data_IF_673320878929
#
_entry.id   IF_673320878929
#
_cell.length_a   1.000
_cell.length_b   1.000
_cell.length_c   1.000
_cell.angle_alpha   90.00
_cell.angle_beta   90.00
_cell.angle_gamma   90.00
#
_symmetry.space_group_name_H-M   'P 1'
#
loop_
_entity.id
_entity.type
_entity.pdbx_description
1 polymer ?
#
# COMPACT_ATOMS: atom_id res chain seq x y z
N UNK A 1 0.25 33.54 -34.07
CA UNK A 1 0.78 34.89 -32.81
C UNK A 1 2.07 34.67 -31.95
N UNK A 2 2.61 35.11 -31.74
CA UNK A 2 4.37 35.18 -30.73
C UNK A 2 4.29 35.88 -29.56
N UNK A 3 5.00 34.71 -28.82
CA UNK A 3 5.69 35.52 -27.24
C UNK A 3 5.95 36.68 -27.61
N UNK A 4 5.85 37.43 -26.73
CA UNK A 4 6.12 39.20 -26.57
C UNK A 4 8.14 38.61 -26.47
N UNK A 5 9.21 39.64 -27.24
CA UNK A 5 10.21 39.86 -27.56
C UNK A 5 10.89 39.44 -26.50
N UNK A 6 10.64 40.35 -25.12
CA UNK A 6 10.83 40.46 -23.77
C UNK A 6 11.03 38.99 -23.32
N UNK A 7 10.03 38.25 -23.24
CA UNK A 7 9.44 36.53 -22.95
C UNK A 7 10.12 35.63 -23.43
N UNK A 8 9.98 35.85 -24.80
CA UNK A 8 10.76 34.80 -26.01
C UNK A 8 12.12 35.18 -24.96
N UNK A 9 12.84 36.06 -24.98
CA UNK A 9 14.22 35.95 -25.08
C UNK A 9 14.44 35.24 -23.37
N UNK A 10 14.41 36.35 -22.70
CA UNK A 10 14.05 35.41 -20.82
C UNK A 10 14.04 34.00 -20.82
N UNK A 11 12.93 33.41 -21.70
CA UNK A 11 12.85 32.04 -21.63
C UNK A 11 13.98 30.91 -22.35
N UNK A 12 14.36 31.25 -23.44
CA UNK A 12 15.39 31.16 -23.93
C UNK A 12 16.54 31.13 -23.34
N UNK A 13 16.79 32.19 -22.39
CA UNK A 13 17.89 32.41 -21.45
C UNK A 13 18.18 31.34 -20.28
N UNK A 14 16.75 31.31 -19.76
CA UNK A 14 16.22 30.54 -18.54
C UNK A 14 16.75 29.10 -19.03
N UNK A 15 16.41 28.91 -20.38
CA UNK A 15 16.61 27.35 -20.92
C UNK A 15 18.20 27.36 -21.32
N UNK A 16 18.61 28.08 -21.24
CA UNK A 16 20.24 27.86 -21.61
C UNK A 16 21.05 27.69 -20.36
N UNK A 17 20.45 27.89 -19.35
CA UNK A 17 21.23 27.98 -17.81
C UNK A 17 20.81 26.84 -17.02
N UNK A 18 20.47 25.76 -17.93
CA UNK A 18 20.75 24.37 -17.58
C UNK A 18 19.67 23.86 -16.18
N UNK A 19 18.14 24.08 -16.90
CA UNK A 19 17.10 24.29 -16.58
C UNK A 19 17.11 22.54 -16.54
N UNK A 20 16.51 21.66 -15.29
CA UNK A 20 16.60 20.76 -15.05
C UNK A 20 14.92 20.18 -15.02
N UNK A 21 14.09 21.13 -14.15
CA UNK A 21 12.48 21.06 -14.71
C UNK A 21 11.95 22.76 -14.90
N UNK A 22 10.66 22.57 -14.83
CA UNK A 22 10.13 23.49 -15.70
C UNK A 22 8.25 23.62 -14.84
N UNK A 23 8.17 24.41 -13.88
CA UNK A 23 6.86 24.90 -13.28
C UNK A 23 6.20 26.05 -14.04
N UNK A 24 4.94 26.36 -14.19
CA UNK A 24 4.14 27.53 -14.72
C UNK A 24 3.23 27.77 -13.69
N UNK A 25 3.42 28.76 -13.02
CA UNK A 25 1.83 29.52 -12.13
C UNK A 25 1.50 30.09 -13.26
N UNK A 26 0.15 29.89 -13.57
CA UNK A 26 -0.77 30.57 -14.43
C UNK A 26 -1.83 31.52 -14.57
N UNK A 27 -1.46 31.59 -12.41
CA UNK A 27 -2.76 32.83 -11.80
C UNK A 27 -1.27 33.71 -11.84
N UNK A 28 -0.28 33.62 -11.33
CA UNK A 28 0.68 34.55 -11.28
C UNK A 28 1.69 34.62 -12.69
N UNK A 29 1.02 34.43 -13.65
CA UNK A 29 1.80 34.45 -14.97
C UNK A 29 3.74 34.47 -14.64
N UNK A 30 4.02 33.03 -14.12
CA UNK A 30 5.07 33.02 -13.88
C UNK A 30 5.78 31.94 -14.64
N UNK A 31 6.62 31.69 -14.83
CA UNK A 31 7.75 30.64 -15.38
C UNK A 31 8.44 30.33 -14.53
N UNK A 32 8.48 29.13 -13.83
CA UNK A 32 9.80 28.97 -13.04
C UNK A 32 10.64 27.83 -13.19
N UNK A 33 11.90 27.76 -12.94
CA UNK A 33 13.01 26.91 -13.88
C UNK A 33 13.98 26.13 -12.23
N UNK A 34 13.62 25.19 -12.46
CA UNK A 34 14.64 24.64 -11.36
C UNK A 34 15.92 24.12 -11.71
N UNK A 35 17.11 24.40 -11.16
CA UNK A 35 18.75 24.63 -11.75
C UNK A 35 19.76 23.83 -10.47
N UNK A 36 20.74 23.29 -10.96
CA UNK A 36 21.43 23.20 -10.02
C UNK A 36 21.93 24.15 -8.63
N UNK A 37 21.71 25.42 -9.27
CA UNK A 37 22.05 26.61 -8.03
C UNK A 37 20.91 27.14 -7.13
N UNK A 38 19.39 26.35 -7.70
CA UNK A 38 18.02 26.88 -7.02
C UNK A 38 17.44 27.26 -8.28
N UNK A 39 16.37 28.02 -8.02
CA UNK A 39 15.44 28.28 -8.82
C UNK A 39 15.63 29.87 -9.85
N UNK A 40 15.32 29.47 -11.21
CA UNK A 40 15.59 30.56 -11.98
C UNK A 40 13.75 30.87 -11.88
N UNK A 41 13.47 32.15 -12.47
CA UNK A 41 11.92 32.58 -12.21
C UNK A 41 11.86 34.00 -13.82
N UNK A 42 11.37 33.15 -14.12
CA UNK A 42 10.84 34.55 -15.65
C UNK A 42 9.10 34.83 -15.44
N UNK A 43 9.06 36.10 -15.09
CA UNK A 43 7.53 37.14 -15.08
C UNK A 43 7.05 36.85 -16.87
N UNK A 44 5.86 36.64 -17.19
CA UNK A 44 5.72 37.01 -18.17
C UNK A 44 4.76 37.88 -18.55
N UNK A 45 5.05 38.52 -19.94
CA UNK A 45 3.97 39.66 -19.92
C UNK A 45 3.04 39.09 -21.30
N UNK A 46 2.24 38.93 -20.82
CA UNK A 46 1.21 38.61 -22.01
C UNK A 46 1.07 39.69 -22.83
N UNK A 47 1.46 39.90 -24.55
CA UNK A 47 0.23 40.15 -24.99
C UNK A 47 -0.92 39.81 -26.16
N UNK A 48 -1.79 38.67 -25.44
CA UNK A 48 -2.97 38.57 -25.67
C UNK A 48 -3.80 38.07 -24.44
N UNK A 49 -5.03 37.18 -24.96
CA UNK A 49 -5.33 36.42 -23.77
C UNK A 49 -4.31 35.46 -22.78
N UNK A 50 -4.41 35.10 -21.49
CA UNK A 50 -3.34 34.59 -20.88
C UNK A 50 -3.37 33.07 -21.07
N UNK A 51 -4.51 32.87 -21.20
CA UNK A 51 -4.58 31.36 -21.31
C UNK A 51 -4.48 31.10 -22.80
N UNK A 52 -4.21 32.04 -24.04
CA UNK A 52 -3.44 31.86 -25.22
C UNK A 52 -2.04 32.35 -24.92
N UNK A 53 -1.47 32.70 -24.17
CA UNK A 53 -0.29 32.82 -24.15
C UNK A 53 0.37 31.83 -23.24
N UNK A 54 -0.14 31.47 -22.09
CA UNK A 54 0.65 30.30 -22.00
C UNK A 54 0.41 28.96 -22.65
N UNK A 55 -0.58 28.82 -23.49
CA UNK A 55 0.02 27.70 -24.73
C UNK A 55 0.84 27.99 -25.67
N UNK A 56 1.37 29.49 -26.11
CA UNK A 56 2.54 29.71 -26.88
C UNK A 56 3.96 29.41 -25.82
N UNK A 57 3.71 29.61 -24.82
CA UNK A 57 4.93 29.48 -23.52
C UNK A 57 5.14 28.06 -24.04
N UNK A 58 3.89 27.24 -23.49
CA UNK A 58 4.17 26.17 -23.63
C UNK A 58 4.69 25.04 -24.43
N UNK A 59 4.27 25.56 -25.93
CA UNK A 59 4.36 25.40 -27.22
C UNK A 59 6.47 25.57 -27.27
N UNK A 60 6.63 26.86 -27.06
CA UNK A 60 7.99 27.10 -26.91
C UNK A 60 8.80 26.18 -26.24
N UNK A 61 8.53 26.00 -24.61
CA UNK A 61 8.93 25.18 -24.38
C UNK A 61 9.42 23.85 -24.35
N UNK A 62 7.97 23.11 -25.01
CA UNK A 62 8.27 22.00 -26.00
C UNK A 62 9.01 21.36 -27.19
N UNK A 63 9.25 22.73 -27.73
CA UNK A 63 9.41 22.89 -29.27
C UNK A 63 11.14 22.62 -28.64
N UNK A 64 11.70 23.45 -27.38
CA UNK A 64 13.07 23.33 -26.85
C UNK A 64 13.51 22.03 -26.27
N UNK A 65 12.70 21.27 -25.64
CA UNK A 65 12.59 20.14 -24.61
C UNK A 65 12.46 19.51 -25.45
N UNK A 66 12.04 18.92 -26.61
CA UNK A 66 11.76 17.85 -27.33
C UNK A 66 12.41 17.83 -28.67
N UNK A 67 12.93 18.48 -29.12
CA UNK A 67 13.88 19.05 -30.41
C UNK A 67 12.85 18.95 -31.76
N UNK A 68 11.81 19.17 -31.70
CA UNK A 68 10.73 18.60 -32.50
C UNK A 68 10.19 20.05 -33.17
N UNK A 69 10.65 19.77 -34.84
CA UNK A 69 9.90 21.07 -35.66
C UNK A 69 8.65 21.05 -36.10
N UNK A 70 7.82 20.02 -36.02
CA UNK A 70 6.17 19.69 -35.78
C UNK A 70 4.94 19.92 -34.79
N UNK A 71 5.16 21.34 -33.92
CA UNK A 71 3.89 21.34 -33.81
C UNK A 71 3.21 20.76 -32.68
N UNK A 72 3.51 21.35 -31.31
CA UNK A 72 2.67 21.17 -30.17
C UNK A 72 1.07 21.70 -30.46
N UNK A 73 0.05 20.95 -30.04
CA UNK A 73 -0.24 20.02 -29.02
C UNK A 73 0.22 18.37 -30.01
N UNK A 74 0.18 18.08 -31.36
CA UNK A 74 0.60 17.06 -32.13
C UNK A 74 0.94 15.51 -31.25
N UNK A 75 2.11 15.99 -30.88
CA UNK A 75 3.32 15.10 -29.92
C UNK A 75 2.54 14.56 -28.91
N UNK A 76 2.07 15.38 -27.72
CA UNK A 76 1.43 14.72 -26.74
C UNK A 76 0.03 13.48 -27.05
N UNK A 77 -0.71 13.31 -28.24
CA UNK A 77 -1.88 13.24 -28.68
C UNK A 77 -1.32 11.55 -29.12
N UNK A 78 0.00 11.44 -30.17
CA UNK A 78 0.71 10.43 -30.13
C UNK A 78 1.84 9.40 -28.76
N UNK A 79 1.83 10.51 -28.30
CA UNK A 79 2.67 10.04 -26.92
C UNK A 79 1.47 9.27 -26.12
N UNK A 80 0.78 9.36 -25.78
CA UNK A 80 -0.26 8.75 -25.12
C UNK A 80 -0.42 7.82 -25.67
N UNK A 81 -0.91 7.57 -27.07
CA UNK A 81 -1.21 6.27 -27.93
C UNK A 81 0.26 5.48 -28.06
N UNK A 82 1.13 5.89 -28.08
CA UNK A 82 2.64 4.90 -28.00
C UNK A 82 2.86 4.29 -26.86
N UNK A 83 2.85 3.14 -25.69
CA UNK A 83 2.87 2.96 -24.66
C UNK A 83 4.45 2.61 -24.43
N UNK A 84 5.38 3.49 -25.02
CA UNK A 84 6.62 3.28 -24.69
C UNK A 84 7.28 4.95 -24.34
N UNK A 85 7.00 4.90 -23.10
CA UNK A 85 8.07 6.12 -23.10
C UNK A 85 9.61 5.23 -23.43
N UNK A 86 10.40 5.36 -23.79
CA UNK A 86 11.77 5.55 -23.75
C UNK A 86 12.42 6.05 -22.18
N UNK A 87 12.85 5.35 -21.57
CA UNK A 87 13.25 5.72 -20.36
C UNK A 87 14.06 6.82 -20.54
N UNK A 88 14.92 7.44 -21.58
CA UNK A 88 16.18 8.56 -21.93
C UNK A 88 15.33 9.71 -21.68
N UNK A 89 13.93 9.81 -22.00
CA UNK A 89 13.36 11.24 -22.22
C UNK A 89 12.23 11.79 -21.54
N UNK A 90 12.46 10.69 -20.18
CA UNK A 90 11.57 11.17 -19.00
C UNK A 90 11.93 12.96 -18.42
N UNK A 91 13.27 13.00 -18.45
CA UNK A 91 13.54 14.14 -17.85
C UNK A 91 13.31 15.06 -18.94
N UNK A 92 13.45 15.21 -20.23
CA UNK A 92 12.81 16.57 -20.88
C UNK A 92 11.32 16.88 -20.84
N UNK A 93 10.38 15.80 -20.37
CA UNK A 93 9.39 16.47 -20.12
C UNK A 93 8.96 16.92 -19.62
N UNK A 94 9.95 17.20 -18.20
CA UNK A 94 9.72 18.01 -17.29
C UNK A 94 9.99 19.32 -17.22
N UNK A 95 10.60 19.67 -18.53
CA UNK A 95 10.69 20.66 -18.90
C UNK A 95 9.85 21.93 -19.57
N UNK A 96 8.58 20.82 -20.54
CA UNK A 96 7.83 21.29 -21.27
C UNK A 96 6.75 22.23 -20.55
N UNK A 97 6.74 22.45 -18.90
CA UNK A 97 5.86 23.04 -18.12
C UNK A 97 4.22 22.40 -18.52
N UNK A 98 3.55 20.99 -18.57
CA UNK A 98 2.68 20.46 -18.66
C UNK A 98 2.81 19.69 -17.94
N UNK A 99 1.67 19.90 -16.64
CA UNK A 99 1.00 18.97 -15.87
C UNK A 99 1.24 17.60 -16.51
N UNK A 100 0.18 17.12 -17.01
CA UNK A 100 0.10 16.08 -17.72
C UNK A 100 1.28 15.22 -18.30
N UNK A 101 2.24 15.87 -18.59
CA UNK A 101 3.85 15.57 -18.94
C UNK A 101 4.60 14.82 -17.74
N UNK A 102 4.09 15.93 -16.25
CA UNK A 102 4.62 15.22 -15.25
C UNK A 102 3.66 14.22 -14.56
N UNK A 103 2.42 13.84 -15.04
CA UNK A 103 1.60 12.51 -14.67
C UNK A 103 2.07 11.50 -15.26
N UNK A 104 2.42 11.38 -16.39
CA UNK A 104 3.09 10.73 -17.55
C UNK A 104 4.62 10.23 -16.61
N UNK A 105 5.54 11.36 -16.80
CA UNK A 105 6.60 11.01 -16.06
C UNK A 105 6.57 9.98 -14.48
N UNK A 106 5.69 10.39 -13.62
CA UNK A 106 5.29 9.67 -12.44
C UNK A 106 5.09 8.48 -12.79
N UNK A 107 4.35 8.08 -13.83
CA UNK A 107 3.57 6.72 -14.22
C UNK A 107 4.74 5.77 -14.76
N UNK A 108 5.44 6.17 -14.83
CA UNK A 108 6.61 5.53 -16.32
C UNK A 108 7.81 4.38 -14.97
N UNK A 109 7.54 3.52 -16.08
CA UNK A 109 8.42 2.11 -15.47
C UNK A 109 9.88 2.69 -15.07
N UNK A 110 10.77 3.12 -15.91
CA UNK A 110 11.96 4.04 -15.50
C UNK A 110 11.76 5.10 -15.00
N UNK A 111 11.04 5.36 -13.85
CA UNK A 111 11.28 6.80 -12.63
C UNK A 111 12.00 6.08 -11.94
N UNK A 112 13.34 6.97 -11.84
CA UNK A 112 14.55 7.31 -11.28
C UNK A 112 13.82 8.33 -9.93
N UNK A 113 14.94 7.92 -8.82
CA UNK A 113 15.18 9.05 -7.62
C UNK A 113 14.94 10.85 -8.09
N UNK A 114 16.21 10.83 -8.99
CA UNK A 114 16.61 11.82 -9.34
C UNK A 114 15.09 12.44 -10.10
N UNK A 115 14.71 11.71 -11.36
CA UNK A 115 13.37 12.33 -11.92
C UNK A 115 12.10 12.88 -10.64
N UNK A 116 12.02 11.66 -10.19
CA UNK A 116 11.06 11.77 -9.64
C UNK A 116 11.41 13.11 -8.43
N UNK A 117 12.49 13.34 -7.89
CA UNK A 117 12.73 14.80 -7.37
C UNK A 117 12.11 16.30 -8.07
N UNK A 118 12.60 16.37 -9.15
CA UNK A 118 12.39 16.79 -10.77
C UNK A 118 10.67 16.86 -10.56
N UNK A 119 10.13 15.73 -10.94
CA UNK A 119 9.05 15.56 -11.11
C UNK A 119 7.96 16.36 -9.47
N UNK A 120 8.10 16.20 -8.01
CA UNK A 120 7.94 16.43 -7.24
C UNK A 120 8.51 17.93 -6.76
N UNK A 121 9.18 18.46 -7.25
CA UNK A 121 9.16 19.37 -7.19
C UNK A 121 8.38 20.64 -8.09
N UNK A 122 8.09 20.30 -9.64
CA UNK A 122 7.00 20.37 -10.21
C UNK A 122 5.31 20.80 -9.44
N UNK A 123 5.27 19.12 -8.91
CA UNK A 123 3.96 18.67 -8.32
C UNK A 123 3.44 18.19 -7.52
N UNK A 124 3.78 18.87 -6.23
CA UNK A 124 4.10 17.74 -5.15
C UNK A 124 2.32 17.65 -4.93
N UNK A 125 1.76 16.66 -5.33
CA UNK A 125 0.69 15.88 -4.93
C UNK A 125 0.43 15.20 -4.14
N UNK A 126 -0.27 14.06 -3.49
CA UNK A 126 -0.70 13.10 -3.02
C UNK A 126 -0.43 12.13 -3.67
N UNK A 127 -1.50 12.02 -4.73
CA UNK A 127 -1.51 11.14 -5.89
C UNK A 127 -0.07 10.98 -6.57
N UNK A 128 0.31 11.80 -6.61
CA UNK A 128 2.00 11.51 -7.40
C UNK A 128 2.80 11.33 -6.36
N UNK A 129 2.96 11.55 -4.94
CA UNK A 129 3.89 10.59 -3.87
C UNK A 129 3.23 9.16 -3.69
N UNK A 130 2.21 8.95 -3.75
CA UNK A 130 1.55 7.33 -3.77
C UNK A 130 2.80 6.71 -5.12
N UNK A 131 2.03 7.51 -6.40
CA UNK A 131 2.93 6.91 -7.43
C UNK A 131 4.11 6.48 -7.11
N UNK A 132 4.96 7.60 -7.12
CA UNK A 132 5.90 7.84 -7.01
C UNK A 132 6.71 6.58 -5.82
N UNK A 133 6.09 6.24 -4.75
CA UNK A 133 6.22 5.91 -4.09
C UNK A 133 6.68 3.87 -4.43
N UNK A 134 5.34 3.62 -5.64
CA UNK A 134 5.46 2.21 -5.75
C UNK A 134 6.35 2.14 -6.60
N UNK A 135 7.62 3.01 -6.83
CA UNK A 135 8.72 2.67 -7.74
C UNK A 135 9.67 2.06 -6.76
N UNK A 136 10.34 1.12 -6.61
CA UNK A 136 11.34 0.58 -5.77
C UNK A 136 12.81 1.46 -5.40
N UNK A 137 12.96 2.14 -6.81
CA UNK A 137 14.13 2.89 -7.10
C UNK A 137 13.92 4.35 -6.65
N UNK A 138 12.87 4.63 -6.20
CA UNK A 138 12.59 5.67 -5.63
C UNK A 138 11.99 5.72 -3.75
N UNK A 139 11.23 4.79 -3.72
CA UNK A 139 11.30 4.62 -2.60
C UNK A 139 12.86 3.65 -1.44
N UNK A 140 13.44 3.74 -2.41
CA UNK A 140 15.31 2.89 -1.50
C UNK A 140 16.04 4.45 -1.78
N UNK A 141 15.65 5.22 -2.63
CA UNK A 141 16.23 6.45 -2.75
C UNK A 141 15.90 7.54 -1.61
N UNK A 142 16.72 8.63 -1.84
CA UNK A 142 16.80 9.72 -0.87
C UNK A 142 15.21 10.58 -1.22
N UNK A 143 14.75 10.30 -2.04
CA UNK A 143 12.79 10.80 -1.95
C UNK A 143 12.02 9.76 -1.30
N UNK A 144 12.10 8.77 -0.76
CA UNK A 144 11.09 7.48 -0.09
C UNK A 144 11.05 8.32 0.94
N UNK A 145 11.98 8.68 1.44
CA UNK A 145 11.71 9.70 2.99
C UNK A 145 10.52 11.28 2.94
N UNK A 146 11.06 11.76 1.93
CA UNK A 146 10.72 12.78 1.80
C UNK A 146 9.35 12.54 1.28
N UNK A 147 8.80 11.88 0.19
CA UNK A 147 7.59 11.13 0.34
C UNK A 147 6.75 11.00 1.33
N UNK A 148 7.24 9.35 2.10
CA UNK A 148 6.65 8.77 3.14
C UNK A 148 6.11 10.13 4.13
N UNK A 149 7.45 11.07 4.21
CA UNK A 149 6.92 12.09 5.24
C UNK A 149 5.96 13.03 5.41
N UNK A 150 5.85 13.30 3.87
CA UNK A 150 4.55 13.65 3.10
C UNK A 150 3.37 12.82 3.41
N UNK A 151 3.33 11.84 2.75
CA UNK A 151 2.58 10.72 2.87
C UNK A 151 1.88 10.38 4.62
N UNK A 152 2.33 10.56 5.28
CA UNK A 152 2.09 10.51 7.16
C UNK A 152 0.92 11.60 7.74
N UNK A 153 1.95 12.44 7.07
CA UNK A 153 0.82 14.13 7.34
C UNK A 153 -0.32 13.98 6.67
N UNK A 154 -0.50 13.43 5.66
CA UNK A 154 -1.49 13.34 4.53
C UNK A 154 -2.56 12.16 5.13
N UNK A 155 -2.13 11.22 5.67
CA UNK A 155 -3.18 10.47 5.93
C UNK A 155 -4.29 10.43 6.65
N UNK A 156 -4.04 11.40 7.66
CA UNK A 156 -5.47 11.73 8.68
C UNK A 156 -6.89 12.56 7.65
N UNK A 157 -6.21 12.66 6.90
CA UNK A 157 -6.92 13.41 5.67
C UNK A 157 -7.93 12.68 4.61
N UNK A 158 -7.47 11.55 4.08
CA UNK A 158 -7.50 10.37 3.63
C UNK A 158 -9.04 9.57 3.59
N UNK A 159 -9.97 9.77 2.57
CA UNK A 159 -11.47 9.10 3.56
C UNK A 159 -11.75 7.79 2.54
N UNK A 160 -10.85 7.26 2.17
CA UNK A 160 -10.89 5.77 0.71
C UNK A 160 -10.30 4.44 1.90
N UNK A 161 -10.90 4.21 2.08
CA UNK A 161 -10.27 2.87 2.92
C UNK A 161 -8.94 2.06 1.95
N UNK A 162 -9.36 2.12 0.68
CA UNK A 162 -8.17 1.86 -0.12
C UNK A 162 -7.54 2.45 -0.44
N UNK A 163 -7.15 3.39 -0.39
CA UNK A 163 -6.06 4.18 -0.50
C UNK A 163 -5.14 4.18 1.00
N UNK A 164 -5.93 4.19 2.17
CA UNK A 164 -5.69 4.49 3.20
C UNK A 164 -4.58 3.10 3.46
N UNK A 165 -5.22 1.75 3.28
CA UNK A 165 -4.86 0.35 3.17
C UNK A 165 -3.43 0.70 2.60
N UNK A 166 -3.05 0.89 0.88
CA UNK A 166 -2.64 0.69 -0.07
C UNK A 166 -1.01 2.01 0.70
N UNK A 167 -1.08 2.89 1.15
CA UNK A 167 -0.59 3.80 1.30
C UNK A 167 0.73 3.48 2.68
N UNK A 168 -0.69 2.58 3.84
CA UNK A 168 0.28 2.25 4.66
C UNK A 168 0.97 0.92 4.74
N UNK A 169 0.43 0.48 3.64
CA UNK A 169 1.49 -0.96 3.18
C UNK A 169 2.38 -0.50 2.66
N UNK A 170 2.74 0.74 1.44
CA UNK A 170 3.67 0.94 0.97
C UNK A 170 4.63 1.82 1.93
N UNK A 171 4.21 2.42 2.52
CA UNK A 171 5.42 2.73 3.62
C UNK A 171 6.23 1.70 4.68
N UNK A 172 4.91 0.47 5.03
CA UNK A 172 5.28 -1.06 5.36
C UNK A 172 6.43 -1.30 4.96
N UNK A 173 6.09 -1.51 3.56
CA UNK A 173 6.77 -2.56 2.51
C UNK A 173 8.47 -2.07 2.52
N UNK A 174 8.87 -0.59 2.07
CA UNK A 174 10.25 -0.28 1.89
C UNK A 174 10.54 0.40 3.41
N UNK A 175 10.00 -0.41 5.03
CA UNK A 175 10.70 0.05 5.99
C UNK A 175 10.77 2.19 5.86
N UNK A 176 10.14 3.14 5.44
CA UNK A 176 9.84 4.35 4.92
C UNK A 176 9.69 4.86 6.97
N UNK A 177 8.90 4.52 7.64
CA UNK A 177 8.14 5.10 8.85
C UNK A 177 9.03 5.11 10.05
N UNK A 178 9.33 5.53 10.48
CA UNK A 178 9.97 6.10 12.05
C UNK A 178 9.69 4.91 12.95
N UNK A 179 9.85 4.30 13.67
CA UNK A 179 9.66 3.48 14.98
C UNK A 179 8.11 4.55 15.56
N UNK A 180 8.51 5.60 16.08
CA UNK A 180 7.44 6.60 16.21
C UNK A 180 6.15 7.11 15.47
N UNK A 181 6.55 6.98 14.40
CA UNK A 181 5.86 7.65 12.81
C UNK A 181 4.62 5.79 13.13
N UNK A 182 4.94 4.41 12.91
CA UNK A 182 4.83 3.51 12.78
C UNK A 182 3.73 2.94 14.12
N UNK A 183 4.39 3.59 15.57
CA UNK A 183 3.24 3.53 16.75
C UNK A 183 1.90 4.14 16.22
N UNK A 184 2.33 5.95 15.73
CA UNK A 184 1.28 6.20 15.45
C UNK A 184 0.04 5.61 14.34
N UNK A 185 0.80 4.86 13.68
CA UNK A 185 -0.06 4.77 12.03
C UNK A 185 -0.95 3.50 13.36
N UNK A 186 -0.26 2.65 13.76
CA UNK A 186 -1.17 1.46 14.81
C UNK A 186 -1.83 2.12 15.49
N UNK A 187 -2.05 3.15 16.38
CA UNK A 187 -2.77 3.72 17.33
C UNK A 187 -3.66 4.34 16.58
N UNK A 188 -3.67 4.63 15.08
CA UNK A 188 -5.54 5.13 14.47
C UNK A 188 -6.49 3.82 13.99
N UNK A 189 -5.80 2.54 14.17
CA UNK A 189 -6.45 1.71 13.93
C UNK A 189 -7.78 1.39 14.71
N UNK A 190 -7.42 2.13 16.27
CA UNK A 190 -8.54 2.27 16.71
C UNK A 190 -9.38 2.89 16.96
N UNK A 191 -9.41 3.82 15.87
CA UNK A 191 -10.64 4.62 15.35
C UNK A 191 -10.49 4.30 14.11
N UNK A 192 -9.88 3.70 13.09
CA UNK A 192 -10.36 3.28 11.83
C UNK A 192 -9.57 2.24 11.18
N UNK A 193 -10.32 0.86 11.06
CA UNK A 193 -10.09 -0.43 10.66
C UNK A 193 -8.56 -0.63 9.67
N UNK A 194 -8.76 -0.23 8.76
CA UNK A 194 -7.79 -0.06 7.22
C UNK A 194 -6.53 0.08 7.90
N UNK A 195 -6.27 1.16 8.98
CA UNK A 195 -4.96 0.77 9.36
C UNK A 195 -4.20 -0.29 9.84
N UNK A 196 -5.24 -1.06 10.79
CA UNK A 196 -4.69 -2.65 10.75
C UNK A 196 -4.07 -3.16 9.93
N UNK A 197 -4.81 -3.17 8.56
CA UNK A 197 -4.82 -4.56 7.66
C UNK A 197 -3.95 -4.44 6.95
N UNK A 198 -2.82 -3.14 6.87
CA UNK A 198 -1.30 -2.97 6.01
C UNK A 198 -0.14 -3.75 7.41
N UNK A 199 -0.57 -3.36 8.82
CA UNK A 199 0.25 -4.11 9.24
C UNK A 199 0.00 -5.77 9.52
N UNK A 200 -1.10 -6.43 9.54
CA UNK A 200 -1.28 -7.61 9.79
C UNK A 200 -0.98 -8.06 8.49
N UNK A 201 -0.81 -7.56 6.76
CA UNK A 201 -0.21 -7.83 5.36
C UNK A 201 0.98 -7.48 5.56
N UNK A 202 1.82 -7.03 6.56
CA UNK A 202 2.94 -6.69 5.88
C UNK A 202 3.96 -7.15 7.02
N UNK A 203 3.75 -7.11 8.32
CA UNK A 203 4.47 -7.32 9.26
C UNK A 203 3.76 -8.07 10.59
N UNK A 204 3.41 -9.42 9.69
CA UNK A 204 2.25 -9.75 11.11
C UNK A 204 2.97 -10.18 12.10
N UNK A 205 4.32 -10.76 12.07
CA UNK A 205 5.75 -10.96 13.18
C UNK A 205 6.06 -10.14 14.34
N UNK A 206 6.14 -8.94 13.96
CA UNK A 206 6.88 -8.16 14.09
C UNK A 206 5.81 -6.85 14.70
N UNK A 207 4.26 -7.06 14.95
CA UNK A 207 3.59 -6.09 15.01
C UNK A 207 3.87 -4.49 16.39
N UNK A 208 3.55 -4.02 16.32
CA UNK A 208 3.50 -2.75 17.93
C UNK A 208 2.58 -3.73 19.09
N UNK A 209 3.45 -3.16 20.29
CA UNK A 209 2.54 -3.75 21.45
C UNK A 209 2.52 -4.98 21.05
N UNK A 210 4.05 -5.79 21.45
CA UNK A 210 3.84 -7.76 21.76
C UNK A 210 3.28 -7.77 23.18
N UNK A 211 2.56 -8.90 23.14
CA UNK A 211 2.41 -9.49 24.03
C UNK A 211 3.12 -11.07 23.92
N UNK A 212 3.24 -11.44 25.25
CA UNK A 212 4.18 -12.75 25.92
C UNK A 212 3.19 -14.13 24.81
N UNK A 213 4.17 -15.05 24.55
CA UNK A 213 3.84 -16.35 23.81
C UNK A 213 2.79 -16.73 25.16
N UNK A 214 1.98 -17.66 24.40
CA UNK A 214 0.92 -18.56 25.51
C UNK A 214 1.13 -19.25 26.54
N UNK A 215 0.93 -19.32 27.84
CA UNK A 215 1.65 -19.07 29.13
C UNK A 215 2.11 -20.64 28.83
N UNK A 216 1.94 -21.95 28.15
CA UNK A 216 2.37 -23.35 28.18
C UNK A 216 3.10 -23.33 26.48
N UNK A 217 3.83 -22.23 26.18
CA UNK A 217 4.55 -22.43 25.39
C UNK A 217 5.92 -23.09 25.00
N UNK A 218 6.40 -22.79 26.10
CA UNK A 218 8.10 -23.84 26.06
C UNK A 218 7.89 -25.28 26.20
N UNK A 219 6.50 -25.67 27.26
CA UNK A 219 6.12 -27.07 27.30
C UNK A 219 5.57 -27.46 25.60
N UNK A 220 5.13 -26.93 25.27
CA UNK A 220 3.85 -27.21 23.83
C UNK A 220 5.40 -27.21 22.82
N UNK A 221 6.20 -26.44 22.50
CA UNK A 221 7.52 -25.77 21.55
C UNK A 221 8.44 -27.70 21.81
N UNK A 222 8.60 -28.05 23.32
CA UNK A 222 9.23 -29.17 23.55
C UNK A 222 8.72 -30.23 22.72
N UNK A 223 7.25 -30.46 22.61
CA UNK A 223 6.20 -31.66 22.13
C UNK A 223 6.63 -31.36 20.81
N UNK A 224 6.58 -30.01 19.83
CA UNK A 224 6.98 -29.93 18.66
C UNK A 224 7.95 -29.75 17.86
N UNK A 225 9.15 -29.76 18.42
CA UNK A 225 10.30 -29.66 18.31
C UNK A 225 10.80 -30.73 16.99
N UNK A 226 10.28 -32.23 17.55
CA UNK A 226 10.26 -33.14 16.61
C UNK A 226 9.54 -32.99 15.34
N UNK A 227 9.06 -32.29 15.29
CA UNK A 227 8.18 -32.25 13.77
C UNK A 227 8.48 -30.88 13.30
N UNK A 228 8.44 -30.09 13.93
CA UNK A 228 9.62 -29.28 13.13
C UNK A 228 10.71 -28.88 12.62
N UNK A 229 11.68 -30.17 12.94
CA UNK A 229 12.70 -30.58 13.26
C UNK A 229 12.81 -31.03 11.44
N UNK A 230 11.65 -32.41 11.59
CA UNK A 230 11.30 -33.10 10.35
C UNK A 230 10.12 -32.37 8.78
N UNK A 231 9.87 -30.87 9.66
CA UNK A 231 9.93 -30.28 8.30
C UNK A 231 8.39 -30.05 8.52
N UNK A 232 7.53 -30.31 9.47
CA UNK A 232 6.02 -30.31 9.66
C UNK A 232 5.49 -29.00 9.09
N UNK A 233 4.53 -28.72 8.37
CA UNK A 233 4.47 -27.51 8.07
C UNK A 233 3.00 -26.82 9.23
N UNK A 234 2.35 -27.92 9.67
CA UNK A 234 1.21 -27.85 10.81
C UNK A 234 1.75 -27.60 12.46
N UNK A 235 3.10 -28.11 12.57
CA UNK A 235 4.23 -28.33 13.52
C UNK A 235 4.87 -26.56 13.64
N UNK A 236 5.00 -25.94 12.29
CA UNK A 236 5.53 -24.97 12.60
C UNK A 236 4.74 -23.70 12.92
N UNK A 237 3.63 -23.80 11.63
CA UNK A 237 2.66 -22.47 11.68
C UNK A 237 1.95 -22.94 13.56
N UNK A 238 1.68 -24.11 14.01
CA UNK A 238 1.05 -24.15 15.34
C UNK A 238 1.98 -23.24 16.26
N UNK A 239 3.41 -23.66 16.41
CA UNK A 239 4.46 -23.53 17.24
C UNK A 239 4.51 -21.40 17.11
N UNK A 240 4.94 -21.10 15.52
CA UNK A 240 4.15 -19.53 15.50
C UNK A 240 3.58 -19.25 15.92
N UNK A 241 1.84 -19.59 16.07
CA UNK A 241 0.79 -18.89 16.52
C UNK A 241 0.52 -18.91 18.20
N UNK A 242 1.30 -20.31 18.50
CA UNK A 242 1.80 -20.06 20.36
C UNK A 242 2.88 -19.37 20.81
N UNK A 243 3.93 -18.40 19.88
CA UNK A 243 4.72 -17.57 20.17
C UNK A 243 4.30 -16.27 20.54
N UNK A 244 5.15 -15.85 20.84
CA UNK A 244 4.56 -13.85 21.61
C UNK A 244 4.72 -13.19 20.17
N UNK A 245 5.21 -13.23 18.96
CA UNK A 245 4.66 -13.04 17.59
C UNK A 245 2.95 -13.31 17.52
N UNK A 246 3.04 -14.90 17.30
CA UNK A 246 1.69 -15.20 16.70
C UNK A 246 0.71 -14.54 18.29
N UNK A 247 0.65 -14.39 19.16
CA UNK A 247 -0.15 -14.14 19.94
C UNK A 247 -0.65 -12.80 19.96
N UNK A 248 0.09 -11.86 19.88
CA UNK A 248 0.17 -10.21 19.15
C UNK A 248 -0.53 -10.42 17.94
N UNK A 249 -0.50 -11.34 16.78
CA UNK A 249 -0.92 -11.38 15.40
C UNK A 249 -2.65 -11.35 16.00
N UNK A 250 -2.47 -12.30 16.73
CA UNK A 250 -4.10 -13.25 17.32
C UNK A 250 -5.08 -11.92 18.03
N UNK A 251 -4.32 -11.10 18.69
CA UNK A 251 -4.83 -9.91 19.54
C UNK A 251 -4.91 -8.73 18.84
N UNK A 252 -3.99 -8.76 17.53
CA UNK A 252 -4.49 -7.53 16.61
C UNK A 252 -5.63 -8.11 15.93
N UNK A 253 -6.06 -9.11 15.23
CA UNK A 253 -6.97 -9.19 14.63
C UNK A 253 -8.27 -9.53 14.95
N UNK A 254 -8.15 -9.73 16.54
CA UNK A 254 -9.26 -9.46 17.51
C UNK A 254 -9.63 -8.05 17.24
N UNK A 255 -8.52 -7.23 18.05
CA UNK A 255 -8.88 -5.48 17.47
C UNK A 255 -9.75 -4.99 16.39
N UNK A 256 -8.83 -5.76 15.15
CA UNK A 256 -9.40 -5.02 13.80
C UNK A 256 -10.75 -5.51 13.69
N UNK A 257 -11.38 -7.19 14.41
CA UNK A 257 -12.65 -7.42 14.01
C UNK A 257 -13.77 -6.66 14.67
N UNK A 258 -13.35 -5.59 15.86
CA UNK A 258 -13.47 -4.62 16.52
C UNK A 258 -14.15 -3.31 15.48
N UNK A 259 -13.59 -3.12 14.20
CA UNK A 259 -13.22 -1.51 13.44
C UNK A 259 -13.48 -2.62 11.57
N UNK A 260 -14.25 -2.92 12.05
CA UNK A 260 -14.62 -3.89 10.53
C UNK A 260 -14.61 -2.65 9.22
N UNK A 261 -15.31 -1.52 9.67
CA UNK A 261 -15.36 -0.57 8.40
C UNK A 261 -15.93 -0.65 7.63
N UNK A 262 -15.19 -1.49 6.20
CA UNK A 262 -16.24 -1.44 4.87
C UNK A 262 -16.00 -2.89 4.39
N UNK A 263 -16.52 -3.08 3.38
CA UNK A 263 -16.88 -4.50 2.56
C UNK A 263 -15.17 -5.15 2.46
N UNK A 264 -14.30 -4.24 2.24
CA UNK A 264 -12.76 -4.13 1.28
C UNK A 264 -12.02 -4.55 2.57
N UNK A 265 -12.14 -3.52 4.06
CA UNK A 265 -11.52 -3.79 5.18
C UNK A 265 -11.29 -5.30 5.65
N UNK A 266 -12.91 -5.78 5.52
CA UNK A 266 -13.42 -6.93 6.12
C UNK A 266 -13.01 -8.17 4.97
N UNK A 267 -13.17 -8.31 3.86
CA UNK A 267 -12.39 -8.78 2.80
C UNK A 267 -10.88 -8.74 2.61
N UNK A 268 -9.97 -8.30 3.19
CA UNK A 268 -8.85 -7.87 3.23
C UNK A 268 -8.39 -8.96 4.88
N UNK A 269 -9.10 -8.42 5.53
CA UNK A 269 -8.97 -8.72 7.12
C UNK A 269 -8.84 -10.45 6.93
N UNK A 270 -9.87 -10.96 6.26
CA UNK A 270 -10.22 -12.55 6.20
C UNK A 270 -9.12 -13.07 5.32
N UNK A 271 -8.78 -12.48 3.94
CA UNK A 271 -7.71 -13.27 3.69
C UNK A 271 -6.28 -13.02 4.25
N UNK A 272 -6.18 -12.24 4.90
CA UNK A 272 -4.61 -11.66 6.26
C UNK A 272 -4.78 -13.41 6.97
N UNK A 273 -5.72 -14.28 7.31
CA UNK A 273 -5.73 -15.39 8.00
C UNK A 273 -5.08 -16.41 6.80
N UNK A 274 -5.96 -16.59 5.69
CA UNK A 274 -5.57 -17.57 5.33
C UNK A 274 -3.45 -17.26 4.25
N UNK A 275 -3.34 -16.15 4.73
CA UNK A 275 -2.09 -15.71 3.58
C UNK A 275 -1.01 -15.96 4.65
N UNK A 276 -1.49 -15.28 6.06
CA UNK A 276 -0.77 -15.92 6.83
C UNK A 276 -0.65 -17.22 7.47
N UNK A 277 -1.18 -18.29 7.20
CA UNK A 277 -1.13 -19.64 7.12
C UNK A 277 -1.17 -20.81 6.34
N UNK A 278 -0.52 -19.63 4.64
CA UNK A 278 -0.68 -20.28 3.60
C UNK A 278 0.19 -21.63 3.33
N UNK A 279 1.22 -22.24 4.27
CA UNK A 279 1.47 -23.40 4.45
C UNK A 279 1.07 -24.26 4.90
N UNK A 280 -0.23 -24.19 5.21
CA UNK A 280 -1.25 -25.26 5.49
C UNK A 280 -2.72 -25.07 5.07
N UNK A 281 -2.73 -23.86 4.12
CA UNK A 281 -4.14 -23.96 3.39
C UNK A 281 -4.59 -25.15 2.67
N UNK A 282 -6.38 -24.27 2.91
CA UNK A 282 -7.22 -25.67 2.48
C UNK A 282 -7.63 -25.27 0.85
N UNK A 283 -6.99 -25.11 0.49
CA UNK A 283 -7.67 -24.01 -0.81
C UNK A 283 -8.20 -25.24 -1.72
N UNK A 284 -8.73 -26.36 -1.33
CA UNK A 284 -9.80 -27.16 -2.35
C UNK A 284 -10.98 -26.45 -1.84
N UNK A 285 -11.38 -25.77 -2.71
CA UNK A 285 -12.81 -25.48 -2.89
C UNK A 285 -13.03 -23.73 -1.90
N UNK A 286 -14.11 -22.84 -2.40
CA UNK A 286 -14.35 -21.63 -1.97
C UNK A 286 -15.62 -22.15 -0.36
N UNK A 287 -15.14 -22.29 0.54
CA UNK A 287 -16.01 -22.53 1.72
C UNK A 287 -16.99 -21.41 1.53
N UNK A 288 -18.30 -21.35 2.01
CA UNK A 288 -18.80 -19.93 1.77
C UNK A 288 -19.84 -19.97 3.26
N UNK A 289 -19.69 -20.47 4.18
CA UNK A 289 -19.68 -20.52 5.81
C UNK A 289 -18.67 -20.80 6.68
N UNK A 290 -18.39 -20.21 7.43
CA UNK A 290 -17.56 -20.75 8.82
C UNK A 290 -17.97 -22.18 9.04
N UNK A 291 -18.88 -22.70 9.16
CA UNK A 291 -19.38 -24.07 9.54
C UNK A 291 -18.61 -25.19 8.46
N UNK A 292 -18.40 -24.68 7.12
CA UNK A 292 -18.05 -25.64 5.79
C UNK A 292 -16.35 -25.51 6.18
N UNK A 293 -15.82 -24.55 6.81
CA UNK A 293 -14.54 -24.58 7.02
C UNK A 293 -14.26 -25.33 8.28
N UNK A 294 -15.46 -25.48 9.06
CA UNK A 294 -14.64 -25.97 10.53
C UNK A 294 -15.00 -27.35 10.37
N UNK A 295 -16.19 -27.77 9.59
CA UNK A 295 -16.48 -29.28 9.15
C UNK A 295 -14.66 -30.04 8.26
N UNK A 296 -14.61 -29.28 7.21
CA UNK A 296 -12.83 -29.60 7.10
C UNK A 296 -11.94 -29.40 7.78
N UNK A 297 -11.87 -28.10 8.60
CA UNK A 297 -10.65 -28.56 9.50
C UNK A 297 -10.40 -29.88 10.43
N UNK A 298 -11.98 -30.05 10.94
CA UNK A 298 -12.21 -30.97 12.08
C UNK A 298 -12.16 -32.58 11.14
N UNK A 299 -12.40 -32.46 10.00
CA UNK A 299 -12.36 -33.61 9.20
C UNK A 299 -10.77 -34.12 9.23
N UNK A 300 -9.96 -33.12 8.58
CA UNK A 300 -8.26 -33.13 8.35
C UNK A 300 -7.96 -32.77 9.66
N UNK A 301 -7.74 -32.78 10.83
CA UNK A 301 -7.38 -32.79 12.09
C UNK A 301 -7.67 -34.53 12.39
N UNK A 302 -8.03 -35.11 12.06
CA UNK A 302 -8.78 -37.04 12.29
C UNK A 302 -7.61 -37.60 11.80
N UNK A 303 -7.25 -37.23 10.62
CA UNK A 303 -5.95 -37.98 9.35
C UNK A 303 -5.09 -37.69 10.34
N UNK A 304 -4.83 -38.85 11.04
CA UNK A 304 -3.55 -39.42 11.43
C UNK A 304 -1.84 -38.34 10.64
N UNK A 305 -2.03 -38.44 9.47
CA UNK A 305 -0.97 -37.94 8.74
C UNK A 305 -0.37 -36.52 9.06
N UNK A 306 -1.33 -36.08 9.74
CA UNK A 306 -1.17 -34.86 10.05
C UNK A 306 -0.73 -34.74 11.82
N UNK A 307 0.68 -34.50 11.63
CA UNK A 307 1.35 -34.63 12.97
C UNK A 307 1.29 -33.86 14.10
N UNK A 308 0.79 -33.30 14.58
CA UNK A 308 -0.04 -32.49 15.61
C UNK A 308 -1.28 -33.42 15.83
N UNK A 309 -2.22 -33.91 15.14
CA UNK A 309 -3.13 -35.02 15.50
C UNK A 309 -3.00 -35.61 16.16
N UNK A 310 -1.68 -36.65 16.54
CA UNK A 310 -1.50 -37.64 17.06
C UNK A 310 -1.13 -37.31 18.71
N UNK A 311 -1.15 -35.49 18.95
CA UNK A 311 -0.85 -35.81 19.99
C UNK A 311 -2.39 -35.25 20.69
N UNK A 312 -3.36 -36.00 21.67
CA UNK A 312 -4.33 -35.61 21.86
C UNK A 312 -4.90 -34.46 22.35
N UNK A 313 -3.85 -33.78 23.78
CA UNK A 313 -3.96 -32.28 24.17
C UNK A 313 -3.95 -31.55 23.17
N UNK A 314 -3.18 -31.60 21.69
CA UNK A 314 -2.91 -30.51 20.72
C UNK A 314 -4.37 -30.53 19.43
N UNK A 315 -4.85 -31.72 20.01
CA UNK A 315 -5.97 -31.49 18.90
C UNK A 315 -7.30 -30.44 19.03
N UNK A 316 -7.09 -29.75 19.80
CA UNK A 316 -8.49 -28.68 19.45
C UNK A 316 -7.51 -27.39 19.27
N UNK A 317 -6.50 -27.47 19.34
CA UNK A 317 -5.35 -26.35 18.61
C UNK A 317 -5.18 -26.43 17.19
N UNK A 318 -4.89 -27.87 16.83
CA UNK A 318 -5.04 -28.27 15.14
C UNK A 318 -6.05 -27.67 14.76
N UNK A 319 -7.39 -28.27 15.15
CA UNK A 319 -8.48 -27.56 14.73
C UNK A 319 -8.42 -25.87 14.42
N UNK A 320 -8.28 -25.43 15.59
CA UNK A 320 -8.25 -24.39 15.51
C UNK A 320 -7.44 -23.49 14.51
N UNK A 321 -6.69 -23.91 14.56
CA UNK A 321 -4.89 -23.87 13.63
C UNK A 321 -5.56 -24.25 11.95
N UNK A 322 -6.28 -25.04 11.89
CA UNK A 322 -6.93 -25.77 10.24
C UNK A 322 -8.12 -24.96 9.93
N UNK A 323 -9.03 -24.29 10.60
CA UNK A 323 -9.89 -23.29 10.82
C UNK A 323 -9.50 -22.11 10.16
N UNK A 324 -8.61 -21.26 10.88
CA UNK A 324 -8.01 -20.18 10.45
C UNK A 324 -7.83 -20.25 9.10
N UNK A 325 -7.13 -21.23 8.91
CA UNK A 325 -6.27 -21.32 7.68
C UNK A 325 -6.78 -21.92 6.27
N UNK A 326 -8.38 -22.15 6.81
CA UNK A 326 -9.33 -22.02 5.99
C UNK A 326 -10.01 -20.53 5.86
N UNK A 327 -9.63 -19.68 6.54
CA UNK A 327 -10.27 -18.30 6.41
C UNK A 327 -9.91 -17.63 5.36
N UNK A 328 -11.24 -16.85 5.00
CA UNK A 328 -10.34 -15.98 3.50
C UNK A 328 -12.09 -15.05 3.49
N UNK A 329 -11.79 -14.43 2.38
CA UNK A 329 -13.08 -13.47 2.28
C UNK A 329 -14.49 -14.13 1.74
N UNK A 330 -13.96 -15.31 0.98
CA UNK A 330 -15.84 -16.35 1.00
C UNK A 330 -16.16 -16.95 2.31
N UNK A 331 -15.43 -16.52 3.76
CA UNK A 331 -16.44 -17.15 4.65
C UNK A 331 -17.55 -16.08 5.00
N UNK A 332 -17.16 -14.98 4.43
CA UNK A 332 -18.33 -14.38 4.42
C UNK A 332 -19.23 -13.76 3.48
N UNK A 333 -19.43 -14.40 2.35
CA UNK A 333 -19.92 -14.10 1.26
C UNK A 333 -21.00 -14.32 1.31
N UNK A 334 -22.27 -15.23 2.29
CA UNK A 334 -23.10 -14.96 1.91
C UNK A 334 -24.22 -14.11 2.77
N UNK A 335 -23.09 -13.55 3.81
CA UNK A 335 -23.78 -12.25 4.36
C UNK A 335 -22.83 -10.98 3.65
N UNK A 336 -21.89 -10.72 3.10
CA UNK A 336 -21.41 -9.53 2.49
C UNK A 336 -22.27 -9.27 0.94
N UNK A 337 -22.71 -10.38 0.69
CA UNK A 337 -23.25 -10.36 -0.51
C UNK A 337 -25.29 -9.93 -0.68
N UNK A 338 -25.35 -9.73 0.44
CA UNK A 338 -26.94 -9.45 1.10
C UNK A 338 -26.80 -7.97 1.80
N UNK A 339 -25.81 -6.85 1.94
CA UNK A 339 -25.77 -6.18 2.67
C UNK A 339 -24.90 -5.15 2.26
N UNK A 340 -25.35 -3.85 2.60
CA UNK A 340 -24.33 -2.57 2.12
C UNK A 340 -23.94 -1.84 3.69
N UNK A 341 -24.13 -2.87 4.63
CA UNK A 341 -23.88 -1.85 5.45
C UNK A 341 -22.64 -1.86 5.98
N UNK A 342 -22.47 -0.82 6.86
CA UNK A 342 -20.89 -0.28 7.04
C UNK A 342 -20.53 -0.27 8.45
N UNK A 343 -19.65 -0.21 9.33
CA UNK A 343 -19.52 0.17 10.21
C UNK A 343 -19.97 -0.89 11.44
N UNK A 344 -20.37 -0.56 12.39
CA UNK A 344 -20.97 -1.04 13.83
C UNK A 344 -22.41 -2.17 13.06
N UNK A 345 -23.22 -1.79 12.20
CA UNK A 345 -24.05 -2.30 12.16
C UNK A 345 -23.79 -3.63 10.82
N UNK A 346 -22.51 -3.82 9.88
CA UNK A 346 -21.77 -5.04 9.42
C UNK A 346 -20.95 -5.57 10.06
N UNK A 347 -20.49 -4.95 11.49
CA UNK A 347 -19.66 -5.85 12.63
C UNK A 347 -20.66 -6.72 13.40
N UNK A 348 -22.04 -6.77 12.89
CA UNK A 348 -23.18 -7.06 13.81
C UNK A 348 -24.07 -7.79 12.99
N UNK A 349 -24.01 -7.96 11.72
CA UNK A 349 -24.03 -8.94 10.47
C UNK A 349 -23.37 -9.71 9.94
N UNK A 350 -21.99 -9.62 10.60
CA UNK A 350 -20.84 -10.56 10.58
C UNK A 350 -20.49 -11.19 11.88
N UNK A 351 -21.40 -11.46 13.04
CA UNK A 351 -21.20 -12.20 13.82
C UNK A 351 -21.16 -13.72 13.75
N UNK A 352 -22.21 -14.02 12.22
CA UNK A 352 -21.81 -15.53 12.05
C UNK A 352 -20.68 -16.04 11.70
N UNK A 353 -19.69 -14.91 11.09
CA UNK A 353 -18.62 -15.00 10.99
C UNK A 353 -17.31 -14.95 11.88
N UNK A 354 -17.44 -13.64 12.58
CA UNK A 354 -16.38 -13.29 13.61
C UNK A 354 -16.35 -13.69 14.76
N UNK A 355 -17.73 -14.24 15.53
CA UNK A 355 -17.87 -15.50 16.57
C UNK A 355 -17.20 -16.53 16.55
N UNK A 356 -17.10 -17.32 15.63
CA UNK A 356 -16.66 -18.30 14.98
C UNK A 356 -15.13 -18.35 15.45
N UNK A 357 -14.89 -17.28 14.27
CA UNK A 357 -13.22 -17.04 14.09
C UNK A 357 -12.69 -16.82 15.48
N UNK A 358 -13.26 -15.41 16.58
CA UNK A 358 -12.84 -15.77 17.93
C UNK A 358 -13.18 -16.52 18.98
N UNK A 359 -13.71 -17.84 18.63
CA UNK A 359 -13.66 -18.74 19.81
C UNK A 359 -12.45 -19.66 19.15
N UNK A 360 -11.96 -19.99 17.98
CA UNK A 360 -10.67 -20.48 17.68
C UNK A 360 -9.34 -19.78 17.85
N UNK A 361 -9.64 -18.27 18.19
CA UNK A 361 -8.45 -17.50 18.96
C UNK A 361 -8.44 -17.85 19.99
N UNK A 362 -9.80 -18.03 20.53
CA UNK A 362 -9.80 -18.35 22.49
C UNK A 362 -9.01 -19.28 22.67
N UNK A 363 -9.27 -20.87 21.64
CA UNK A 363 -8.42 -21.87 21.80
C UNK A 363 -7.12 -21.99 21.77
N UNK A 364 -6.68 -21.24 21.15
CA UNK A 364 -5.05 -20.92 20.62
C UNK A 364 -4.34 -20.35 21.22
N UNK A 365 -4.91 -19.03 22.57
CA UNK A 365 -4.69 -18.29 23.29
C UNK A 365 -4.89 -18.87 24.84
N UNK A 366 -5.62 -20.48 24.72
CA UNK A 366 -5.48 -20.64 26.20
C UNK A 366 -4.47 -22.05 26.46
N UNK A 367 -4.02 -21.74 27.29
CA UNK A 367 -2.76 -23.07 27.56
C UNK A 367 -3.46 -24.41 27.97
N UNK A 368 -2.64 -25.55 27.80
CA UNK A 368 -3.24 -26.75 27.74
C UNK A 368 -2.73 -27.48 28.76
N UNK A 369 -1.44 -27.23 29.42
CA UNK A 369 -0.60 -27.56 30.80
C UNK A 369 -0.72 -26.78 31.93
#
# INVERSE_FOLDING_TARGET
MELSSEDSFCLNVMLAAGVQAVRIDSNGMTVLGLTEKGEAKVALHPNCRPDQYLKLVKQSLAEHALDSPEGYPVYLRRWTRMGQLRDDNLSKLLLTGEEEAVVAVVHAPGLTNEIARRAWWIMPTLENARRMLEKEAVARGEMGKVLADFLVEHLPFEEDDLAIMDMVRTLLWFDLVSAAAEKKLWARGKQHGAYYIAFLEQRPDRLPNPLPARADYAATHALLAPFIEAGNPYAQQLDRLLSGPGQTFLAACEEAMQRPGTHEIVSALLNIYGAYLESISLVEGKARSMEEIIDRATTLASDEHHAPAALPQLKPDLIALLTLAGVNQWAAYTVLQRTTAVNALLRTKLKPVFEPIQEQMRVLRTAKF
#
